data_IF_649481041762
#
_entry.id   IF_649481041762
#
_cell.length_a   1.000
_cell.length_b   1.000
_cell.length_c   1.000
_cell.angle_alpha   90.00
_cell.angle_beta   90.00
_cell.angle_gamma   90.00
#
_symmetry.space_group_name_H-M   'P 1'
#
loop_
_entity.id
_entity.type
_entity.pdbx_description
1 polymer ?
#
# COMPACT_ATOMS: atom_id res chain seq x y z
N UNK A 1 -25.26 -13.96 -9.83
CA UNK A 1 -24.19 -13.95 -8.28
C UNK A 1 -22.94 -13.32 -9.06
N UNK A 2 -22.81 -11.89 -8.52
CA UNK A 2 -21.13 -11.37 -8.65
C UNK A 2 -19.88 -12.30 -8.21
N UNK A 3 -19.12 -12.81 -9.29
CA UNK A 3 -18.02 -13.83 -9.02
C UNK A 3 -17.25 -12.69 -8.01
N UNK A 4 -16.50 -13.66 -6.94
CA UNK A 4 -15.76 -12.95 -5.83
C UNK A 4 -14.36 -12.55 -6.37
N UNK A 5 -13.71 -11.55 -6.44
CA UNK A 5 -12.64 -11.13 -7.02
C UNK A 5 -11.43 -11.73 -6.13
N UNK A 6 -10.46 -12.81 -7.39
CA UNK A 6 -9.56 -13.43 -6.80
C UNK A 6 -8.12 -12.14 -6.99
N UNK A 7 -7.28 -12.60 -5.60
CA UNK A 7 -6.58 -12.24 -5.68
C UNK A 7 -5.25 -12.43 -5.06
N UNK A 8 -4.26 -12.84 -5.39
CA UNK A 8 -3.19 -13.93 -5.14
C UNK A 8 -2.03 -13.01 -5.62
N UNK A 9 -0.41 -13.45 -5.87
CA UNK A 9 0.92 -13.28 -6.47
C UNK A 9 0.59 -13.44 -7.69
N UNK A 10 -0.07 -14.11 -8.10
CA UNK A 10 0.03 -15.19 -9.67
C UNK A 10 -1.21 -14.53 -10.03
N UNK A 11 -2.39 -14.58 -9.45
CA UNK A 11 -3.55 -13.96 -10.20
C UNK A 11 -4.40 -12.84 -9.81
N UNK A 12 -4.88 -11.75 -10.63
CA UNK A 12 -5.71 -10.68 -9.93
C UNK A 12 -7.06 -10.84 -11.25
N UNK A 13 -8.46 -11.42 -10.66
CA UNK A 13 -9.21 -11.39 -11.44
C UNK A 13 -10.75 -11.01 -10.70
N UNK A 14 -11.67 -10.27 -11.74
CA UNK A 14 -12.91 -9.95 -10.96
C UNK A 14 -12.70 -8.37 -10.72
N UNK A 15 -14.44 -7.99 -10.25
CA UNK A 15 -14.49 -6.54 -9.66
C UNK A 15 -14.23 -6.36 -7.93
N UNK A 16 -13.21 -5.32 -8.23
CA UNK A 16 -11.94 -5.21 -6.61
C UNK A 16 -12.76 -4.21 -6.16
N UNK A 17 -12.89 -4.97 -5.01
CA UNK A 17 -13.40 -3.94 -3.56
C UNK A 17 -12.10 -3.22 -2.56
N UNK A 18 -11.20 -2.56 -3.22
CA UNK A 18 -9.67 -2.41 -2.04
C UNK A 18 -10.48 -2.22 -0.68
N UNK A 19 -11.63 -1.54 -0.29
CA UNK A 19 -11.77 -1.44 1.19
C UNK A 19 -12.29 -2.75 1.96
N UNK A 20 -12.89 -3.89 1.05
CA UNK A 20 -12.46 -5.48 1.51
C UNK A 20 -11.51 -5.88 1.66
N UNK A 21 -10.26 -5.43 0.76
CA UNK A 21 -9.06 -5.85 0.41
C UNK A 21 -8.31 -5.58 2.03
N UNK A 22 -8.13 -4.46 2.13
CA UNK A 22 -7.53 -3.63 3.40
C UNK A 22 -8.25 -4.47 5.14
N UNK A 23 -9.33 -5.02 4.98
CA UNK A 23 -9.70 -6.05 5.84
C UNK A 23 -9.38 -7.52 5.81
N UNK A 24 -9.83 -7.69 4.58
CA UNK A 24 -9.15 -9.37 4.18
C UNK A 24 -7.92 -9.53 4.57
N UNK A 25 -7.28 -8.53 4.30
CA UNK A 25 -5.18 -8.74 4.42
C UNK A 25 -4.53 -8.17 5.68
N UNK A 26 -5.67 -7.55 7.17
CA UNK A 26 -5.52 -6.60 8.08
C UNK A 26 -4.13 -5.91 7.79
N UNK A 27 -4.38 -4.96 6.84
CA UNK A 27 -3.73 -3.83 6.68
C UNK A 27 -4.57 -2.79 7.14
N UNK A 28 -3.53 -1.49 7.14
CA UNK A 28 -4.27 -0.21 7.48
C UNK A 28 -4.44 0.72 6.58
N UNK A 29 -5.49 1.53 6.21
CA UNK A 29 -5.43 2.21 5.55
C UNK A 29 -4.75 3.62 5.33
N UNK A 30 -3.77 4.16 4.39
CA UNK A 30 -2.75 5.18 4.44
C UNK A 30 -3.36 6.41 4.94
N UNK A 31 -2.56 6.69 5.95
CA UNK A 31 -2.95 7.75 6.74
C UNK A 31 -2.92 9.27 6.00
N UNK A 32 -3.48 10.56 6.39
CA UNK A 32 -3.14 11.37 5.42
C UNK A 32 -1.17 11.99 5.71
N UNK A 33 -0.84 12.01 4.75
CA UNK A 33 1.07 12.04 5.13
C UNK A 33 0.89 13.76 4.53
N UNK A 34 2.38 13.73 4.76
CA UNK A 34 2.19 15.32 4.86
C UNK A 34 2.72 15.71 3.46
N UNK A 35 3.24 16.85 2.86
CA UNK A 35 3.27 17.48 1.70
C UNK A 35 4.28 16.92 0.95
N UNK A 36 5.23 16.30 1.51
CA UNK A 36 6.24 15.88 0.85
C UNK A 36 6.28 14.59 0.24
N UNK A 37 4.99 13.51 0.92
CA UNK A 37 4.51 12.57 -0.20
C UNK A 37 3.56 12.88 -1.13
N UNK A 38 2.38 13.64 -1.10
CA UNK A 38 1.58 14.70 -1.81
C UNK A 38 2.08 15.20 -2.77
N UNK A 39 3.54 14.99 -3.07
CA UNK A 39 3.93 15.63 -4.49
C UNK A 39 4.10 14.65 -5.69
N UNK A 40 4.41 13.52 -5.17
CA UNK A 40 4.40 12.01 -5.55
C UNK A 40 3.04 11.53 -6.17
N UNK A 41 2.89 12.04 -7.10
CA UNK A 41 1.91 11.52 -7.86
C UNK A 41 0.32 10.50 -7.56
N UNK A 42 1.27 8.95 -7.27
CA UNK A 42 0.98 7.98 -6.56
C UNK A 42 0.05 7.85 -5.35
N UNK A 43 0.90 8.99 -4.66
CA UNK A 43 0.13 8.70 -3.02
C UNK A 43 -0.89 9.87 -3.25
N UNK A 44 -0.80 10.88 -3.97
CA UNK A 44 -1.47 12.29 -4.39
C UNK A 44 -2.86 11.14 -5.26
N UNK A 45 -2.97 10.36 -6.00
CA UNK A 45 -4.14 10.16 -6.43
C UNK A 45 -4.71 9.08 -5.42
N UNK A 46 -4.02 8.76 -4.50
CA UNK A 46 -4.35 7.11 -3.81
C UNK A 46 -4.05 6.08 -4.53
N UNK A 47 -3.05 6.10 -5.54
CA UNK A 47 -2.85 4.44 -5.96
C UNK A 47 -1.73 3.83 -5.10
N UNK A 48 -1.14 4.31 -4.01
CA UNK A 48 -0.85 3.72 -2.58
C UNK A 48 -1.96 4.21 -1.59
N UNK A 49 -3.07 3.19 -1.25
CA UNK A 49 -3.74 3.30 -0.53
C UNK A 49 -3.83 2.81 0.67
N UNK A 50 -3.13 1.76 0.66
CA UNK A 50 -2.72 0.79 2.34
C UNK A 50 -1.50 0.50 2.44
N UNK A 51 -1.23 0.20 4.01
CA UNK A 51 0.18 0.25 4.62
C UNK A 51 -0.23 -0.85 5.82
N UNK A 52 1.02 -1.40 5.73
CA UNK A 52 1.47 -2.12 7.56
C UNK A 52 3.05 -1.90 7.97
N UNK A 53 2.80 -0.97 9.35
CA UNK A 53 3.94 -0.50 10.43
C UNK A 53 4.67 1.04 9.28
N UNK A 54 4.04 1.42 8.57
CA UNK A 54 4.31 2.61 7.56
C UNK A 54 4.83 3.88 8.88
N UNK A 55 4.02 3.98 9.91
CA UNK A 55 4.26 4.87 11.20
C UNK A 55 5.24 4.62 11.75
N UNK A 56 6.26 3.20 11.48
CA UNK A 56 7.60 3.32 12.01
C UNK A 56 8.62 3.77 10.88
N UNK A 57 8.18 3.75 9.69
CA UNK A 57 9.36 4.94 8.83
C UNK A 57 8.92 6.48 9.07
N UNK A 58 7.91 6.70 9.15
CA UNK A 58 7.68 8.04 9.41
C UNK A 58 8.66 8.45 10.37
N UNK A 59 8.21 7.64 11.25
CA UNK A 59 9.52 8.02 12.66
C UNK A 59 10.75 7.82 12.55
N UNK A 60 11.21 6.81 11.83
CA UNK A 60 12.68 7.21 11.03
C UNK A 60 12.79 8.18 10.87
N UNK A 61 12.39 8.75 9.48
CA UNK A 61 12.49 9.67 8.62
C UNK A 61 12.69 11.13 9.84
N UNK A 62 11.41 10.79 10.97
CA UNK A 62 11.44 12.39 11.66
C UNK A 62 12.51 12.43 12.55
N UNK A 63 13.25 11.04 12.94
CA UNK A 63 13.89 11.10 14.05
C UNK A 63 15.55 10.75 13.42
N UNK A 64 15.82 10.73 11.61
CA UNK A 64 17.29 10.99 11.54
C UNK A 64 17.56 9.35 11.62
N UNK A 65 16.73 8.07 11.81
CA UNK A 65 17.13 6.89 12.38
C UNK A 65 17.24 6.25 10.60
N UNK A 66 18.28 4.62 10.63
CA UNK A 66 18.23 4.49 9.78
C UNK A 66 17.32 3.41 9.24
N UNK A 67 16.52 3.02 8.41
CA UNK A 67 15.82 1.97 7.61
C UNK A 67 16.39 1.78 6.26
N UNK A 68 15.64 0.64 5.69
CA UNK A 68 16.50 0.32 4.57
C UNK A 68 15.02 -0.38 3.60
N UNK A 69 14.68 -0.02 2.23
CA UNK A 69 13.86 -0.21 1.19
C UNK A 69 14.47 -1.05 0.26
N UNK A 70 13.49 -2.08 0.22
CA UNK A 70 13.46 -3.40 -0.61
C UNK A 70 11.85 -3.48 -1.58
N UNK A 71 12.94 -3.70 -2.57
CA UNK A 71 11.69 -4.62 -3.29
C UNK A 71 12.10 -5.42 -4.47
N UNK A 72 10.95 -6.45 -4.79
CA UNK A 72 11.58 -7.50 -6.06
C UNK A 72 10.63 -7.25 -7.50
N UNK A 73 11.56 -8.03 -8.61
CA UNK A 73 10.60 -7.80 -9.13
C UNK A 73 11.63 -9.39 -10.38
N UNK A 74 10.00 -10.04 -10.84
CA UNK A 74 10.47 -11.85 -11.03
C UNK A 74 10.50 -11.46 -12.75
N UNK A 75 11.72 -11.54 -13.23
CA UNK A 75 11.56 -11.39 -14.64
C UNK A 75 10.74 -12.89 -15.17
N UNK A 76 9.84 -12.77 -15.61
CA UNK A 76 8.90 -13.52 -16.40
C UNK A 76 9.36 -14.09 -18.05
#
# INVERSE_FOLDING_TARGET
MTEEATITPWEVSGEIDYKKLIRKFGIKPLPSLSKVFNDNILFRRKAVFAHRDFEKILDCIKNRKKFVMMTGLMPS
#
